data_IF_445293323523
#
_entry.id   IF_445293323523
#
_cell.length_a   1.000
_cell.length_b   1.000
_cell.length_c   1.000
_cell.angle_alpha   90.00
_cell.angle_beta   90.00
_cell.angle_gamma   90.00
#
_symmetry.space_group_name_H-M   'P 1'
#
loop_
_entity.id
_entity.type
_entity.pdbx_description
1 polymer ?
#
# COMPACT_ATOMS: atom_id res chain seq x y z
N UNK A 1 9.73 17.68 -15.25
CA UNK A 1 9.27 16.21 -15.99
C UNK A 1 9.02 16.42 -17.30
N UNK A 2 9.90 15.29 -18.36
CA UNK A 2 9.60 14.81 -19.51
C UNK A 2 7.96 14.58 -19.94
N UNK A 3 6.90 14.58 -20.46
CA UNK A 3 5.91 13.78 -20.94
C UNK A 3 5.61 12.48 -20.90
N UNK A 4 6.94 11.83 -21.27
CA UNK A 4 7.07 10.04 -20.84
C UNK A 4 7.34 9.46 -19.20
N UNK A 5 7.90 10.58 -18.86
CA UNK A 5 7.62 10.57 -17.04
C UNK A 5 6.63 10.46 -16.24
N UNK A 6 5.65 11.01 -16.89
CA UNK A 6 4.59 11.55 -16.26
C UNK A 6 3.35 10.37 -16.67
N UNK A 7 3.58 10.19 -18.02
CA UNK A 7 2.51 8.40 -18.53
C UNK A 7 2.55 7.59 -17.86
N UNK A 8 4.38 7.45 -17.21
CA UNK A 8 5.31 6.20 -16.69
C UNK A 8 4.60 6.26 -15.43
N UNK A 9 4.36 6.84 -14.34
CA UNK A 9 3.92 7.13 -13.17
C UNK A 9 2.20 7.12 -12.95
N UNK A 10 1.44 7.99 -14.07
CA UNK A 10 0.02 7.39 -14.21
C UNK A 10 -0.64 5.98 -14.57
N UNK A 11 0.56 5.57 -15.59
CA UNK A 11 0.14 4.34 -16.40
C UNK A 11 0.72 3.33 -15.02
N UNK A 12 1.90 3.19 -13.96
CA UNK A 12 1.82 2.42 -12.92
C UNK A 12 1.00 2.02 -12.15
N UNK A 13 0.39 3.38 -11.45
CA UNK A 13 -0.46 3.71 -10.41
C UNK A 13 -1.97 3.15 -10.56
N UNK A 14 -2.40 3.70 -12.01
CA UNK A 14 -3.85 3.13 -12.63
C UNK A 14 -3.50 1.22 -12.47
N UNK A 15 -2.46 0.84 -13.34
CA UNK A 15 -2.17 -0.13 -13.16
C UNK A 15 -1.84 -0.79 -11.99
N UNK A 16 -1.21 -0.54 -10.50
CA UNK A 16 -1.35 -1.27 -9.36
C UNK A 16 -2.80 -1.05 -8.65
N UNK A 17 -3.76 -0.10 -9.28
CA UNK A 17 -5.21 0.12 -8.50
C UNK A 17 -6.34 -1.46 -9.15
N UNK A 18 -5.89 -1.00 -10.63
CA UNK A 18 -6.77 -1.91 -11.19
C UNK A 18 -6.27 -3.35 -10.96
N UNK A 19 -5.23 -3.59 -11.08
CA UNK A 19 -4.85 -5.35 -10.25
C UNK A 19 -5.04 -5.58 -9.16
N UNK A 20 -5.56 -4.83 -7.94
CA UNK A 20 -6.02 -4.61 -6.82
C UNK A 20 -7.35 -5.13 -6.65
N UNK A 21 -7.92 -3.85 -7.70
CA UNK A 21 -9.83 -4.43 -7.99
C UNK A 21 -9.85 -5.60 -8.59
N UNK A 22 -8.62 -6.05 -9.71
CA UNK A 22 -9.26 -6.92 -10.42
C UNK A 22 -9.20 -8.17 -9.46
N UNK A 23 -7.87 -8.49 -8.57
CA UNK A 23 -8.25 -9.76 -7.39
C UNK A 23 -9.45 -9.66 -6.85
N UNK A 24 -9.92 -8.06 -5.94
CA UNK A 24 -11.07 -8.51 -5.53
C UNK A 24 -12.45 -8.68 -6.19
N UNK A 25 -12.53 -8.18 -7.62
CA UNK A 25 -13.74 -8.76 -8.52
C UNK A 25 -13.72 -10.31 -8.38
N UNK A 26 -12.15 -10.73 -8.48
CA UNK A 26 -12.51 -11.85 -9.22
C UNK A 26 -12.71 -13.19 -7.80
N UNK A 27 -12.17 -12.80 -6.70
CA UNK A 27 -11.74 -13.65 -5.56
C UNK A 27 -12.89 -12.94 -4.89
N UNK A 28 -14.10 -11.91 -5.06
CA UNK A 28 -15.12 -11.92 -4.02
C UNK A 28 -14.67 -11.54 -2.28
N UNK A 29 -14.23 -10.88 -2.01
CA UNK A 29 -13.64 -11.26 -0.44
C UNK A 29 -14.74 -11.12 0.32
N UNK A 30 -14.65 -12.16 1.36
CA UNK A 30 -15.73 -12.16 2.22
C UNK A 30 -14.73 -11.37 3.67
N UNK A 31 -15.04 -10.69 3.90
CA UNK A 31 -14.13 -10.34 5.86
C UNK A 31 -15.31 -11.37 6.88
N UNK A 32 -14.76 -12.35 7.62
CA UNK A 32 -15.32 -12.54 8.58
C UNK A 32 -15.04 -12.47 10.17
N UNK A 33 -16.06 -12.34 10.58
CA UNK A 33 -15.43 -11.48 11.98
C UNK A 33 -15.69 -12.85 13.44
N UNK A 34 -16.30 -13.69 13.12
CA UNK A 34 -16.05 -14.99 14.07
C UNK A 34 -17.10 -16.66 13.09
N UNK A 35 -16.45 -17.42 14.00
CA UNK A 35 -16.90 -18.83 13.56
C UNK A 35 -18.04 -19.23 14.62
N UNK A 36 -19.27 -19.76 14.65
CA UNK A 36 -20.21 -19.59 15.37
C UNK A 36 -19.86 -21.16 15.54
N UNK A 37 -20.64 -21.33 17.16
CA UNK A 37 -20.86 -22.67 17.57
C UNK A 37 -21.39 -24.01 16.50
N UNK A 38 -22.52 -23.01 15.67
CA UNK A 38 -23.62 -23.92 14.83
C UNK A 38 -22.73 -24.13 13.54
N UNK A 39 -21.36 -23.98 13.26
CA UNK A 39 -20.63 -23.79 12.21
C UNK A 39 -21.34 -22.81 11.14
N UNK A 40 -22.15 -22.44 11.27
CA UNK A 40 -22.46 -20.52 10.68
C UNK A 40 -20.99 -19.96 10.91
N UNK A 41 -21.18 -18.91 9.90
CA UNK A 41 -19.73 -17.59 9.79
C UNK A 41 -20.50 -16.61 10.20
N UNK A 42 -19.93 -15.39 11.31
CA UNK A 42 -20.25 -13.98 10.84
C UNK A 42 -19.78 -13.48 10.20
N UNK A 43 -20.28 -12.82 8.78
CA UNK A 43 -19.33 -12.31 7.79
C UNK A 43 -20.23 -10.97 8.18
N UNK A 44 -19.06 -9.98 7.36
CA UNK A 44 -19.77 -8.64 7.00
C UNK A 44 -19.74 -8.25 5.51
N UNK A 45 -21.15 -8.04 5.40
CA UNK A 45 -22.05 -8.04 3.73
C UNK A 45 -22.24 -6.84 3.85
N UNK A 46 -21.76 -6.25 2.75
CA UNK A 46 -22.61 -4.40 2.53
C UNK A 46 -22.35 -3.72 4.10
N UNK A 47 -21.13 -3.98 4.63
CA UNK A 47 -21.10 -2.81 5.82
C UNK A 47 -21.84 -3.47 7.38
N UNK A 48 -22.69 -4.64 7.32
CA UNK A 48 -23.76 -5.16 8.09
C UNK A 48 -22.59 -6.71 8.73
N UNK A 49 -23.29 -6.69 9.79
CA UNK A 49 -22.95 -8.54 9.97
C UNK A 49 -24.20 -9.43 9.77
N UNK A 50 -23.98 -10.40 9.09
CA UNK A 50 -24.88 -11.37 8.36
C UNK A 50 -24.32 -12.76 9.07
N UNK A 51 -25.41 -13.53 9.59
CA UNK A 51 -24.55 -15.23 9.65
C UNK A 51 -25.01 -16.33 8.46
N UNK A 52 -23.74 -16.21 8.48
CA UNK A 52 -24.10 -16.83 6.73
C UNK A 52 -24.03 -18.44 6.64
N UNK A 53 -23.91 -19.42 6.01
CA UNK A 53 -23.89 -21.08 6.12
C UNK A 53 -22.81 -21.14 5.52
N UNK A 54 -22.13 -22.19 6.14
CA UNK A 54 -20.57 -22.30 5.68
C UNK A 54 -20.56 -22.99 3.94
N UNK A 55 -21.20 -23.08 3.54
CA UNK A 55 -22.02 -23.62 1.77
C UNK A 55 -21.90 -22.55 0.96
N UNK A 56 -22.41 -21.27 1.62
CA UNK A 56 -22.25 -19.76 0.84
C UNK A 56 -21.20 -19.32 0.45
N UNK A 57 -20.24 -19.39 1.32
CA UNK A 57 -18.30 -18.85 1.70
C UNK A 57 -17.37 -19.67 0.60
N UNK A 58 -17.94 -20.51 0.04
CA UNK A 58 -17.39 -21.76 -0.78
C UNK A 58 -16.69 -21.24 -2.21
N UNK A 59 -16.92 -19.84 -2.71
CA UNK A 59 -16.83 -19.13 -3.97
C UNK A 59 -15.80 -18.34 -3.83
N UNK A 60 -15.47 -17.29 -2.23
CA UNK A 60 -15.36 -16.33 -1.69
C UNK A 60 -13.99 -16.54 -1.49
N UNK A 61 -13.14 -15.68 -1.38
CA UNK A 61 -11.67 -15.24 -0.72
C UNK A 61 -12.65 -15.21 0.71
N UNK A 62 -11.85 -16.07 1.63
CA UNK A 62 -12.11 -15.78 3.00
C UNK A 62 -11.36 -15.29 3.84
N UNK A 63 -11.33 -13.73 4.24
CA UNK A 63 -10.71 -12.88 4.74
C UNK A 63 -11.08 -12.54 6.40
N UNK A 64 -9.84 -12.68 7.30
CA UNK A 64 -10.23 -12.77 8.99
C UNK A 64 -10.39 -10.57 8.97
N UNK A 65 -11.77 -10.46 9.50
CA UNK A 65 -11.43 -9.03 9.97
C UNK A 65 -10.48 -8.85 10.86
N UNK A 66 -9.69 -7.64 11.00
CA UNK A 66 -8.58 -7.53 12.14
C UNK A 66 -9.14 -5.83 12.57
N UNK A 67 -10.27 -6.27 13.71
CA UNK A 67 -10.95 -5.34 14.27
C UNK A 67 -10.71 -6.02 15.81
N UNK A 68 -9.44 -5.96 16.45
CA UNK A 68 -9.30 -6.68 18.06
C UNK A 68 -9.78 -5.93 18.91
N UNK A 69 -10.16 -4.15 18.89
CA UNK A 69 -11.16 -3.29 19.68
C UNK A 69 -12.65 -3.72 19.54
N UNK A 70 -13.20 -4.02 18.74
CA UNK A 70 -14.64 -4.85 18.32
C UNK A 70 -15.04 -3.53 17.16
N UNK A 71 -16.34 -4.05 16.92
CA UNK A 71 -16.67 -3.62 15.45
C UNK A 71 -17.21 -2.03 15.83
N UNK A 72 -16.90 -0.89 14.88
CA UNK A 72 -17.75 0.72 14.97
C UNK A 72 -16.89 1.50 14.99
N UNK A 73 -17.69 2.38 15.50
CA UNK A 73 -16.31 4.01 15.32
C UNK A 73 -15.16 4.03 15.67
N UNK A 74 -15.54 3.74 17.40
CA UNK A 74 -14.69 3.59 18.57
C UNK A 74 -13.55 2.36 18.59
N UNK A 75 -13.79 1.48 17.97
CA UNK A 75 -12.65 0.38 17.49
C UNK A 75 -12.10 0.48 16.24
N UNK A 76 -12.46 1.14 15.46
CA UNK A 76 -11.98 1.41 14.28
C UNK A 76 -10.54 2.80 14.59
N UNK A 77 -11.39 3.50 15.17
CA UNK A 77 -10.34 4.70 16.01
C UNK A 77 -9.16 3.73 16.14
N UNK A 78 -9.59 3.03 17.33
CA UNK A 78 -8.22 2.46 17.99
C UNK A 78 -7.88 1.17 17.44
N UNK A 79 -7.96 1.36 16.26
CA UNK A 79 -7.32 -0.05 15.65
C UNK A 79 -6.42 0.91 14.85
N UNK A 80 -7.14 2.16 13.88
CA UNK A 80 -6.45 2.36 12.97
C UNK A 80 -4.90 3.22 14.11
N UNK A 81 -5.27 4.05 14.94
CA UNK A 81 -4.35 4.75 16.32
C UNK A 81 -3.26 3.84 16.33
N UNK A 82 -3.67 1.87 16.88
CA UNK A 82 -2.70 1.81 16.68
C UNK A 82 -1.83 1.07 16.03
N UNK A 83 -2.16 0.98 14.54
CA UNK A 83 -1.21 1.09 13.41
C UNK A 83 -0.48 1.86 12.81
N UNK A 84 -1.07 3.03 12.63
CA UNK A 84 -0.11 3.88 12.55
C UNK A 84 1.46 4.05 14.10
N UNK A 85 0.57 4.08 15.13
CA UNK A 85 1.86 4.11 16.07
C UNK A 85 2.56 2.88 15.94
N UNK A 86 2.21 1.74 15.69
CA UNK A 86 3.32 0.66 15.18
C UNK A 86 3.79 1.07 13.96
N UNK A 87 3.30 1.56 12.93
CA UNK A 87 4.60 2.16 12.09
C UNK A 87 4.82 3.08 12.38
N UNK A 88 5.03 4.01 12.82
CA UNK A 88 5.64 4.50 13.46
C UNK A 88 6.97 4.10 14.35
N UNK A 89 6.82 3.54 15.69
CA UNK A 89 7.79 2.49 15.90
C UNK A 89 8.29 1.64 15.16
N UNK A 90 7.83 1.16 14.18
CA UNK A 90 9.17 0.32 13.13
C UNK A 90 9.78 1.34 12.61
N UNK A 91 9.25 2.51 11.95
CA UNK A 91 9.81 3.32 10.89
C UNK A 91 11.33 3.60 11.49
N UNK A 92 10.87 4.23 13.24
CA UNK A 92 12.03 4.45 14.05
C UNK A 92 12.72 3.20 14.61
N UNK A 93 12.59 2.17 14.49
CA UNK A 93 13.14 0.84 14.34
C UNK A 93 14.58 0.82 13.48
N UNK A 94 13.75 0.92 12.21
CA UNK A 94 14.42 1.00 11.02
C UNK A 94 15.46 1.60 11.10
N UNK A 95 15.15 3.36 11.42
CA UNK A 95 16.38 4.05 11.49
C UNK A 95 17.50 3.89 12.47
N UNK A 96 17.05 3.20 13.86
CA UNK A 96 18.47 2.63 14.17
C UNK A 96 19.15 1.70 13.84
N UNK A 97 18.50 0.69 12.94
CA UNK A 97 19.16 -0.52 12.14
C UNK A 97 20.17 0.57 11.28
N UNK A 98 19.59 0.94 10.06
CA UNK A 98 20.20 2.08 8.94
C UNK A 98 21.56 2.16 9.98
N UNK A 99 21.68 3.00 11.32
CA UNK A 99 22.75 3.52 11.84
C UNK A 99 24.01 1.79 11.71
N UNK A 100 23.26 0.12 12.07
CA UNK A 100 24.12 -0.72 12.03
C UNK A 100 24.79 -1.40 11.01
N UNK A 101 24.31 -1.19 9.85
CA UNK A 101 24.89 -1.22 8.56
C UNK A 101 24.67 -2.80 7.91
N UNK A 102 23.16 -3.65 8.66
CA UNK A 102 22.41 -4.58 8.45
C UNK A 102 21.19 -4.17 7.67
N UNK A 103 20.92 -3.16 7.35
CA UNK A 103 19.58 -2.88 6.99
C UNK A 103 19.46 -3.52 5.83
N UNK A 104 20.06 -3.75 4.86
CA UNK A 104 19.31 -4.60 3.67
C UNK A 104 19.15 -5.96 3.93
N UNK A 105 19.82 -6.98 5.14
CA UNK A 105 19.40 -8.00 5.04
C UNK A 105 18.00 -8.17 6.05
N UNK A 106 17.58 -6.93 6.69
CA UNK A 106 16.42 -7.05 7.62
C UNK A 106 15.24 -6.42 6.56
N UNK A 107 15.36 -5.33 5.26
CA UNK A 107 14.34 -4.91 4.57
C UNK A 107 13.99 -6.38 3.97
N UNK A 108 15.01 -6.94 3.52
CA UNK A 108 14.96 -7.96 2.25
C UNK A 108 14.36 -9.23 2.71
N UNK A 109 14.36 -9.42 4.38
CA UNK A 109 14.00 -10.75 4.73
C UNK A 109 12.39 -10.02 5.05
N UNK A 110 12.43 -9.35 5.30
CA UNK A 110 10.14 -8.79 6.13
C UNK A 110 9.72 -9.03 4.58
N UNK A 111 10.83 -7.87 3.40
CA UNK A 111 9.60 -7.74 2.29
C UNK A 111 9.41 -8.87 1.43
N UNK A 112 10.82 -10.25 1.40
CA UNK A 112 10.59 -11.41 0.61
C UNK A 112 9.43 -12.13 1.63
N UNK A 113 9.24 -11.88 2.65
CA UNK A 113 8.55 -12.90 3.39
C UNK A 113 7.48 -12.39 3.81
N UNK A 114 6.93 -10.67 3.25
CA UNK A 114 5.71 -10.15 2.88
C UNK A 114 5.62 -10.39 1.65
N UNK A 115 6.07 -10.08 0.50
CA UNK A 115 6.02 -10.94 -1.05
C UNK A 115 5.24 -12.60 -0.76
N UNK A 116 6.09 -13.03 -0.12
CA UNK A 116 5.64 -15.01 -0.27
C UNK A 116 4.35 -14.51 0.22
N UNK A 117 3.98 -14.40 1.71
CA UNK A 117 2.59 -14.61 1.95
C UNK A 117 1.82 -13.81 0.90
N UNK A 118 1.71 -12.62 0.73
CA UNK A 118 0.90 -11.76 -0.23
C UNK A 118 0.47 -12.76 -1.28
N UNK A 119 1.50 -12.88 -1.88
CA UNK A 119 1.37 -13.85 -3.02
C UNK A 119 1.26 -14.82 -3.12
N UNK A 120 0.95 -15.80 -1.77
CA UNK A 120 0.66 -17.17 -1.89
C UNK A 120 -1.13 -17.05 -1.12
N UNK A 121 -1.29 -16.31 -0.48
CA UNK A 121 -2.50 -15.96 -0.13
C UNK A 121 -3.92 -15.49 -1.65
N UNK A 122 -3.24 -14.77 -2.54
CA UNK A 122 -3.95 -14.41 -3.78
C UNK A 122 -3.40 -16.17 -4.58
N UNK A 123 -2.81 -16.36 -4.98
CA UNK A 123 -2.45 -18.03 -5.47
C UNK A 123 -2.86 -19.00 -5.10
N UNK A 124 -2.99 -19.22 -3.97
CA UNK A 124 -3.31 -20.73 -3.57
C UNK A 124 -5.02 -20.24 -3.45
N UNK A 125 -5.83 -18.92 -3.75
CA UNK A 125 -7.51 -19.19 -3.66
C UNK A 125 -7.65 -19.42 -4.80
N UNK A 126 -7.15 -19.56 -6.26
CA UNK A 126 -6.85 -19.44 -7.55
C UNK A 126 -6.55 -21.06 -7.93
N UNK A 127 -5.62 -21.39 -7.58
CA UNK A 127 -4.77 -22.64 -7.36
C UNK A 127 -4.84 -23.95 -6.74
N UNK A 128 -5.17 -23.34 -5.48
CA UNK A 128 -5.70 -24.31 -4.04
C UNK A 128 -4.64 -24.41 -3.54
N UNK A 129 -4.64 -24.67 -2.16
CA UNK A 129 -3.62 -23.99 -1.11
C UNK A 129 -2.12 -25.44 -1.23
N UNK A 130 -2.54 -26.22 -1.49
CA UNK A 130 -1.51 -27.47 -1.76
C UNK A 130 -0.98 -27.90 -3.03
N UNK A 131 -1.26 -27.26 -4.26
CA UNK A 131 -0.97 -26.95 -5.44
C UNK A 131 0.39 -26.60 -5.85
N UNK A 132 1.41 -26.81 -6.30
CA UNK A 132 3.25 -27.04 -6.31
C UNK A 132 3.21 -25.39 -6.60
N UNK A 133 2.32 -24.94 -7.88
CA UNK A 133 1.98 -23.59 -8.61
C UNK A 133 1.94 -21.91 -7.37
N UNK A 134 1.03 -22.67 -6.44
CA UNK A 134 0.73 -21.54 -5.58
C UNK A 134 1.64 -21.39 -4.70
N UNK A 135 2.70 -22.40 -4.55
CA UNK A 135 4.00 -22.23 -3.44
C UNK A 135 4.98 -22.00 -4.51
N UNK A 136 5.16 -22.26 -5.56
CA UNK A 136 6.41 -22.31 -6.29
C UNK A 136 6.56 -20.63 -6.83
N UNK A 137 5.29 -20.32 -7.48
CA UNK A 137 5.55 -18.60 -8.17
C UNK A 137 5.46 -17.76 -6.80
N UNK A 138 4.74 -17.82 -5.99
CA UNK A 138 5.12 -16.44 -4.29
C UNK A 138 6.56 -16.66 -4.08
N UNK A 139 7.37 -18.36 -4.14
CA UNK A 139 8.70 -18.45 -3.37
C UNK A 139 9.59 -17.76 -4.36
N UNK A 140 9.24 -17.93 -5.81
CA UNK A 140 10.12 -17.07 -7.02
C UNK A 140 10.14 -15.85 -6.65
N UNK A 141 8.60 -15.28 -6.99
CA UNK A 141 8.84 -13.81 -6.45
C UNK A 141 9.67 -13.43 -5.37
N UNK A 142 9.00 -13.89 -4.15
CA UNK A 142 9.81 -13.86 -2.66
C UNK A 142 11.56 -13.57 -2.80
N UNK A 143 12.03 -14.83 -3.94
CA UNK A 143 13.10 -14.95 -3.84
C UNK A 143 14.06 -13.89 -4.58
N UNK A 144 12.89 -13.40 -5.87
CA UNK A 144 13.67 -11.95 -6.75
C UNK A 144 13.98 -11.02 -5.98
N UNK A 145 12.68 -10.54 -4.92
CA UNK A 145 13.09 -9.02 -4.17
C UNK A 145 13.65 -9.53 -3.07
N UNK A 146 14.21 -10.28 -2.13
CA UNK A 146 15.09 -10.23 -1.66
C UNK A 146 16.46 -10.46 -2.04
N UNK A 147 16.88 -10.62 -3.67
CA UNK A 147 17.84 -10.67 -4.26
C UNK A 147 18.26 -9.28 -4.40
N UNK A 148 16.99 -8.73 -4.78
CA UNK A 148 17.16 -7.28 -4.90
C UNK A 148 17.45 -6.24 -3.64
N UNK A 149 17.10 -6.67 -3.10
CA UNK A 149 17.18 -6.31 -1.54
C UNK A 149 18.70 -5.91 -1.21
N UNK A 150 19.15 -7.23 -1.21
CA UNK A 150 20.28 -7.77 -0.93
C UNK A 150 21.22 -7.15 -1.54
N UNK A 151 21.28 -7.11 -3.12
CA UNK A 151 22.29 -6.89 -4.42
C UNK A 151 21.87 -6.27 -5.26
N UNK A 152 21.36 -4.65 -5.21
CA UNK A 152 20.44 -4.19 -5.94
C UNK A 152 21.27 -3.62 -7.45
N UNK A 153 22.45 -3.37 -7.14
CA UNK A 153 23.37 -2.69 -8.55
C UNK A 153 23.60 -4.15 -9.00
N UNK A 154 23.13 -5.38 -9.10
CA UNK A 154 23.22 -6.61 -10.38
C UNK A 154 21.52 -6.43 -11.41
N UNK A 155 20.63 -5.87 -10.60
CA UNK A 155 19.43 -5.20 -11.43
C UNK A 155 19.80 -4.22 -12.11
N UNK A 156 19.96 -4.53 -13.66
CA UNK A 156 19.85 -3.43 -14.41
C UNK A 156 19.29 -3.88 -15.67
N UNK A 157 18.22 -2.45 -16.25
CA UNK A 157 18.27 -2.98 -17.74
C UNK A 157 16.24 -3.34 -17.37
N UNK A 158 16.43 -4.57 -18.09
CA UNK A 158 15.21 -5.19 -18.32
C UNK A 158 14.93 -5.69 -17.06
N UNK A 159 15.74 -6.71 -15.63
CA UNK A 159 15.84 -6.87 -14.76
C UNK A 159 15.22 -5.85 -13.30
N UNK A 160 15.76 -4.14 -13.97
CA UNK A 160 15.23 -3.63 -13.21
C UNK A 160 13.97 -3.08 -13.36
N UNK A 161 13.38 -3.38 -14.53
CA UNK A 161 11.57 -3.28 -14.71
C UNK A 161 11.03 -4.26 -13.74
N UNK A 162 11.37 -5.84 -13.69
CA UNK A 162 10.80 -6.79 -13.67
C UNK A 162 10.62 -6.31 -12.14
N UNK A 163 11.71 -5.95 -11.64
CA UNK A 163 11.72 -5.96 -9.65
C UNK A 163 11.34 -4.67 -9.81
N UNK A 164 10.90 -3.56 -10.32
CA UNK A 164 10.27 -2.73 -10.42
C UNK A 164 8.42 -3.08 -10.34
N UNK A 165 8.24 -4.00 -11.54
CA UNK A 165 6.51 -4.43 -11.55
C UNK A 165 6.13 -5.26 -10.32
N UNK A 166 7.37 -6.62 -9.84
CA UNK A 166 7.19 -6.95 -8.93
C UNK A 166 6.76 -5.89 -7.59
N UNK A 167 7.23 -5.05 -7.50
CA UNK A 167 7.42 -4.25 -6.13
C UNK A 167 6.10 -3.50 -6.38
N UNK A 168 5.37 -3.20 -7.35
CA UNK A 168 4.45 -2.27 -7.67
C UNK A 168 3.08 -3.03 -7.16
N UNK A 169 4.06 -4.32 -7.66
CA UNK A 169 2.55 -5.88 -7.76
C UNK A 169 2.52 -5.91 -6.36
N UNK A 170 3.63 -5.97 -5.37
CA UNK A 170 3.54 -5.85 -3.93
C UNK A 170 2.56 -5.09 -3.07
N UNK A 171 3.03 -3.83 -3.52
CA UNK A 171 1.99 -2.73 -2.89
C UNK A 171 0.69 -3.04 -3.40
N UNK A 172 0.35 -3.31 -4.91
CA UNK A 172 -1.17 -3.68 -4.95
C UNK A 172 -2.13 -4.41 -3.79
N UNK A 173 -0.91 -5.85 -4.01
CA UNK A 173 -1.14 -6.94 -2.80
C UNK A 173 -1.93 -6.43 -1.58
N UNK A 174 -0.97 -5.62 -0.64
CA UNK A 174 -0.76 -5.14 0.37
C UNK A 174 -2.14 -4.36 0.37
N UNK A 175 -2.25 -3.07 -0.58
CA UNK A 175 -3.39 -2.53 -0.73
C UNK A 175 -5.02 -3.35 -0.78
N UNK A 176 -5.25 -4.23 -1.35
CA UNK A 176 -5.96 -5.24 -2.06
C UNK A 176 -6.15 -5.89 -0.26
N UNK A 177 -5.16 -6.59 0.59
CA UNK A 177 -4.81 -7.16 1.85
C UNK A 177 -6.08 -6.70 2.92
N UNK A 178 -4.89 -5.16 2.91
CA UNK A 178 -5.82 -4.20 4.03
C UNK A 178 -7.13 -3.42 3.79
N UNK A 179 -7.65 -3.60 2.81
CA UNK A 179 -8.84 -3.04 2.03
C UNK A 179 -10.06 -4.09 2.50
N UNK A 180 -9.43 -5.18 2.63
CA UNK A 180 -10.59 -6.45 2.34
C UNK A 180 -10.40 -6.93 4.27
N UNK A 181 -9.14 -6.36 4.85
CA UNK A 181 -9.23 -7.21 6.57
C UNK A 181 -9.65 -6.01 7.57
N UNK A 182 -9.90 -4.73 6.69
CA UNK A 182 -10.32 -3.46 7.72
C UNK A 182 -12.05 -3.23 7.33
N UNK A 183 -12.60 -3.01 8.04
CA UNK A 183 -13.87 -2.08 8.50
C UNK A 183 -13.75 -1.03 7.30
N UNK A 184 -14.64 0.23 6.64
CA UNK A 184 -14.73 1.12 6.10
C UNK A 184 -14.19 2.07 6.93
N UNK A 185 -14.51 2.36 7.86
CA UNK A 185 -14.26 3.78 8.93
C UNK A 185 -12.49 3.34 9.62
N UNK A 186 -11.65 2.15 9.63
CA UNK A 186 -10.91 1.82 10.01
C UNK A 186 -9.66 2.81 8.53
N UNK A 187 -10.44 2.60 7.78
CA UNK A 187 -9.84 2.39 6.70
C UNK A 187 -9.50 4.34 5.92
N UNK A 188 -10.84 4.94 6.44
CA UNK A 188 -10.96 6.25 6.24
C UNK A 188 -10.15 6.91 7.74
N UNK A 189 -10.16 6.24 8.78
CA UNK A 189 -9.29 6.63 9.79
C UNK A 189 -7.54 6.60 9.70
N UNK A 190 -7.53 5.96 8.59
CA UNK A 190 -6.29 5.59 8.46
C UNK A 190 -5.50 6.59 7.14
N UNK A 191 -6.31 6.55 6.45
CA UNK A 191 -6.26 7.90 5.71
C UNK A 191 -5.81 9.28 5.90
N UNK A 192 -7.13 9.79 6.98
CA UNK A 192 -6.56 11.16 7.60
C UNK A 192 -5.43 10.96 8.41
N UNK A 193 -5.31 9.72 9.12
CA UNK A 193 -3.86 10.30 10.29
C UNK A 193 -2.88 9.78 9.60
N UNK A 194 -2.42 8.92 8.67
CA UNK A 194 -1.14 9.26 7.56
C UNK A 194 -0.93 10.38 6.72
N UNK A 195 -2.08 10.82 6.11
CA UNK A 195 -2.27 12.00 5.56
C UNK A 195 -1.89 13.35 6.43
N UNK A 196 -2.29 13.02 8.05
CA UNK A 196 -1.86 14.45 8.60
C UNK A 196 -0.74 14.11 8.86
N UNK A 197 0.19 13.25 9.07
CA UNK A 197 1.18 12.42 9.55
C UNK A 197 2.58 12.80 8.85
N UNK A 198 1.92 12.69 7.06
CA UNK A 198 2.76 12.99 6.13
C UNK A 198 2.75 14.25 6.13
N UNK A 199 2.11 15.07 6.09
CA UNK A 199 1.63 16.55 6.09
C UNK A 199 2.68 17.09 7.36
N UNK A 200 2.57 16.56 8.24
CA UNK A 200 3.35 17.21 9.39
C UNK A 200 5.01 17.05 9.59
N UNK A 201 5.12 15.59 8.73
CA UNK A 201 6.58 14.90 8.72
C UNK A 201 7.93 15.88 7.59
N UNK A 202 6.65 16.23 6.90
CA UNK A 202 7.56 17.39 5.26
C UNK A 202 7.46 19.19 6.03
N UNK A 203 6.61 19.02 6.60
CA UNK A 203 6.51 20.64 6.88
C UNK A 203 6.91 20.92 8.41
N UNK A 204 7.12 20.46 9.51
CA UNK A 204 7.32 20.36 10.66
C UNK A 204 8.24 19.13 11.59
N UNK A 205 8.30 18.38 10.64
CA UNK A 205 8.74 16.92 11.34
C UNK A 205 10.39 17.38 11.39
N UNK A 206 10.58 15.86 11.42
CA UNK A 206 12.24 15.15 11.21
C UNK A 206 12.84 15.26 9.95
N UNK A 207 12.12 15.06 8.49
CA UNK A 207 12.23 14.99 7.47
C UNK A 207 12.56 16.97 7.10
N UNK A 208 11.88 17.50 7.82
CA UNK A 208 12.35 19.10 7.17
C UNK A 208 13.28 19.54 7.50
N UNK A 209 13.99 18.98 8.74
CA UNK A 209 15.45 19.32 9.37
C UNK A 209 16.56 18.71 8.67
N UNK A 210 16.23 17.89 7.96
CA UNK A 210 17.49 16.95 6.97
C UNK A 210 17.11 17.30 5.68
N UNK A 211 16.41 18.33 4.93
CA UNK A 211 15.90 18.22 3.85
C UNK A 211 16.45 19.87 3.96
N UNK A 212 16.21 20.87 4.72
CA UNK A 212 16.67 22.46 4.86
C UNK A 212 14.99 22.88 4.83
N UNK A 213 15.01 24.05 5.72
CA UNK A 213 13.75 24.77 5.13
C UNK A 213 12.96 25.32 3.89
N UNK A 214 12.09 25.24 3.18
CA UNK A 214 11.21 25.51 2.22
C UNK A 214 11.53 26.85 1.79
N UNK A 215 12.67 27.39 1.39
CA UNK A 215 13.48 28.59 0.35
C UNK A 215 12.32 28.34 -0.75
N UNK A 216 11.99 29.41 -0.73
CA UNK A 216 10.97 29.93 -1.87
C UNK A 216 11.88 30.97 -3.06
N UNK A 217 13.42 30.44 -3.22
CA UNK A 217 14.43 30.84 -4.07
C UNK A 217 14.78 29.38 -4.75
N UNK A 218 14.59 28.50 -5.50
CA UNK A 218 14.93 27.66 -6.24
C UNK A 218 15.84 28.11 -7.28
N UNK A 219 16.95 28.56 -7.27
CA UNK A 219 17.90 28.41 -8.29
C UNK A 219 19.01 28.12 -7.84
N UNK A 220 19.74 28.38 -6.58
CA UNK A 220 21.38 28.63 -6.39
C UNK A 220 21.48 27.23 -4.85
N UNK A 221 20.61 26.60 -4.63
CA UNK A 221 21.69 25.74 -3.46
C UNK A 221 21.29 23.80 -4.19
N UNK A 222 21.60 23.31 -4.63
CA UNK A 222 22.77 22.23 -4.89
C UNK A 222 23.51 21.99 -3.55
N UNK A 223 22.48 22.09 -2.18
CA UNK A 223 23.05 21.65 -1.28
C UNK A 223 22.75 20.28 -0.98
N UNK A 224 24.12 19.16 -1.18
CA UNK A 224 24.43 17.90 -1.20
C UNK A 224 23.74 16.97 -0.22
N UNK A 225 22.73 17.00 0.62
CA UNK A 225 21.75 16.33 1.07
C UNK A 225 22.28 15.26 0.58
N UNK A 226 23.36 14.63 1.36
CA UNK A 226 23.74 13.19 1.16
C UNK A 226 22.11 12.39 1.20
N UNK A 227 21.78 12.02 0.02
CA UNK A 227 20.87 10.93 -0.48
C UNK A 227 21.14 9.62 0.54
N UNK A 228 20.56 9.04 1.37
CA UNK A 228 21.06 7.62 1.58
C UNK A 228 21.44 7.00 1.05
N UNK A 229 22.16 5.76 0.30
CA UNK A 229 22.65 5.80 -0.93
C UNK A 229 22.34 5.05 -1.07
N UNK A 230 21.43 5.31 -2.51
CA UNK A 230 20.36 5.12 -3.47
C UNK A 230 20.58 3.33 -3.70
N UNK A 231 21.15 2.27 -2.77
CA UNK A 231 20.88 1.07 -3.03
C UNK A 231 20.39 0.31 -1.44
N UNK A 232 19.67 1.15 -0.40
CA UNK A 232 19.65 0.67 0.86
C UNK A 232 17.99 0.54 0.84
N UNK A 233 17.40 1.18 -0.37
CA UNK A 233 15.90 1.17 0.42
C UNK A 233 15.12 0.56 -1.14
N UNK A 234 15.84 0.63 -2.13
CA UNK A 234 15.34 -0.37 -2.91
C UNK A 234 13.91 -1.06 -3.35
N UNK A 235 13.60 -1.93 -2.62
CA UNK A 235 12.54 -2.68 -2.60
C UNK A 235 11.22 -2.05 -2.14
N UNK A 236 11.41 -1.03 -0.82
CA UNK A 236 10.09 -0.09 -0.44
C UNK A 236 10.18 0.95 -1.51
N UNK A 237 10.71 1.23 -2.98
CA UNK A 237 10.43 2.40 -3.71
C UNK A 237 10.19 1.88 -4.68
N UNK A 238 8.92 2.21 -5.55
CA UNK A 238 8.78 2.21 -7.10
C UNK A 238 9.19 3.51 -8.18
N UNK A 239 10.11 2.81 -8.68
CA UNK A 239 10.98 3.72 -9.36
C UNK A 239 10.23 4.26 -10.59
N UNK A 240 9.98 5.11 -10.90
CA UNK A 240 9.14 5.94 -11.95
C UNK A 240 10.01 6.57 -13.35
N UNK A 241 11.48 6.43 -13.18
CA UNK A 241 12.28 7.30 -13.90
C UNK A 241 12.55 8.48 -12.70
N UNK A 242 12.23 9.24 -12.97
CA UNK A 242 12.25 10.55 -12.56
C UNK A 242 12.25 10.89 -11.07
N UNK A 243 11.10 9.87 -10.87
CA UNK A 243 10.51 10.09 -9.01
C UNK A 243 10.36 8.68 -8.83
N UNK A 244 10.45 8.61 -7.43
CA UNK A 244 10.98 7.15 -6.70
C UNK A 244 9.11 8.01 -5.79
N UNK A 245 8.39 6.59 -5.62
CA UNK A 245 7.20 6.65 -5.23
C UNK A 245 7.40 5.49 -3.52
N UNK A 246 6.93 5.58 -2.47
CA UNK A 246 7.37 4.96 -1.33
C UNK A 246 5.99 3.32 -1.69
N UNK A 247 6.70 2.36 -1.50
CA UNK A 247 5.94 1.50 -1.29
C UNK A 247 4.29 1.40 -0.75
N UNK A 248 4.52 2.28 0.35
CA UNK A 248 3.19 3.16 1.38
C UNK A 248 2.47 3.33 0.46
N UNK A 249 2.59 4.57 -0.75
CA UNK A 249 2.34 5.10 -1.52
C UNK A 249 0.83 4.80 -2.51
N UNK A 250 1.46 3.45 -2.73
CA UNK A 250 1.15 2.25 -4.03
C UNK A 250 -0.01 1.28 -2.82
N UNK A 251 0.46 1.35 -2.19
CA UNK A 251 -0.08 0.28 -0.79
C UNK A 251 -1.65 1.39 -0.89
N UNK A 252 -1.71 2.68 -0.30
CA UNK A 252 -2.82 3.60 -0.51
C UNK A 252 -3.62 3.96 -1.50
N UNK A 253 -2.75 3.79 -2.60
CA UNK A 253 -3.80 4.23 -3.69
C UNK A 253 -4.30 3.47 -4.40
N UNK A 254 -4.28 1.51 -3.80
CA UNK A 254 -4.48 0.48 -4.23
C UNK A 254 -5.63 0.46 -3.20
N UNK A 255 -5.40 0.39 -1.92
CA UNK A 255 -6.39 0.33 -1.02
C UNK A 255 -7.60 0.93 -1.25
N UNK A 256 -7.44 2.15 -1.19
CA UNK A 256 -9.23 3.00 -1.32
C UNK A 256 -10.31 2.49 -2.46
N UNK A 257 -9.73 2.48 -3.76
CA UNK A 257 -10.21 2.03 -4.41
C UNK A 257 -10.82 0.11 -4.65
N UNK A 258 -10.14 -0.59 -3.91
CA UNK A 258 -10.40 -2.09 -3.47
C UNK A 258 -11.61 -2.13 -2.38
N UNK A 259 -11.64 -0.94 -1.51
CA UNK A 259 -11.93 -1.38 -0.48
C UNK A 259 -13.93 -0.84 -0.75
N UNK A 260 -13.58 0.57 -1.63
CA UNK A 260 -15.08 0.88 -2.26
C UNK A 260 -15.63 -0.43 -2.68
N UNK A 261 -15.14 -1.12 -3.35
CA UNK A 261 -15.42 -2.24 -3.99
C UNK A 261 -15.90 -3.30 -2.99
N UNK A 262 -14.99 -3.49 -2.75
CA UNK A 262 -15.30 -4.86 -1.50
C UNK A 262 -16.36 -4.65 -0.47
N UNK A 263 -16.84 -3.18 -0.24
CA UNK A 263 -17.98 -2.48 0.57
C UNK A 263 -19.30 -2.85 0.27
N UNK A 264 -19.36 -2.84 -1.18
CA UNK A 264 -20.30 -2.92 -2.28
C UNK A 264 -21.35 -1.73 -2.69
N UNK A 265 -19.98 -0.73 -2.60
CA UNK A 265 -20.75 0.53 -3.16
C UNK A 265 -20.47 0.33 -4.47
N UNK A 266 -20.16 -0.77 -5.13
CA UNK A 266 -20.33 -0.82 -7.15
C UNK A 266 -19.36 -0.19 -7.70
N UNK A 267 -18.75 -0.49 -8.74
CA UNK A 267 -17.94 -0.02 -9.74
C UNK A 267 -18.05 0.68 -10.28
N UNK A 268 -18.73 1.86 -10.33
CA UNK A 268 -18.88 3.46 -10.77
C UNK A 268 -18.17 3.98 -10.02
N UNK A 269 -18.68 3.79 -8.46
CA UNK A 269 -17.96 4.55 -7.29
C UNK A 269 -16.34 4.45 -7.17
N UNK A 270 -16.03 2.75 -7.34
CA UNK A 270 -14.82 2.87 -8.00
C UNK A 270 -13.97 3.29 -8.95
N UNK A 271 -14.34 3.21 -9.76
CA UNK A 271 -13.82 4.05 -10.97
C UNK A 271 -13.91 5.48 -10.78
N UNK A 272 -14.84 5.99 -9.73
CA UNK A 272 -14.53 6.99 -9.50
C UNK A 272 -13.12 7.89 -8.91
N UNK A 273 -13.20 7.18 -7.67
CA UNK A 273 -11.83 6.75 -6.73
C UNK A 273 -10.97 6.39 -7.25
N UNK A 274 -10.22 5.83 -7.90
CA UNK A 274 -9.27 5.65 -9.06
C UNK A 274 -9.08 7.24 -9.77
N UNK A 275 -9.99 7.37 -10.37
CA UNK A 275 -10.05 8.74 -10.74
C UNK A 275 -9.21 10.40 -9.95
N UNK A 276 -10.42 10.11 -9.11
CA UNK A 276 -10.26 11.55 -7.59
C UNK A 276 -8.55 11.10 -7.39
N UNK A 277 -7.63 9.53 -7.14
CA UNK A 277 -6.63 9.52 -6.32
C UNK A 277 -5.97 9.89 -7.84
N UNK A 278 -5.72 9.49 -8.65
CA UNK A 278 -4.74 9.88 -9.62
C UNK A 278 -4.95 11.32 -9.96
N UNK A 279 -6.15 12.04 -9.92
CA UNK A 279 -5.54 13.60 -9.86
C UNK A 279 -5.27 14.35 -9.03
N UNK A 280 -5.69 13.48 -7.89
CA UNK A 280 -4.92 14.11 -6.55
C UNK A 280 -3.13 13.93 -7.08
N UNK A 281 -2.94 13.03 -7.14
CA UNK A 281 -1.21 12.35 -7.39
C UNK A 281 -0.92 13.45 -8.29
N UNK A 282 -1.65 13.93 -9.78
CA UNK A 282 -1.29 14.83 -10.72
C UNK A 282 -1.18 16.31 -9.94
N UNK A 283 -2.14 16.70 -8.56
CA UNK A 283 -2.05 17.50 -8.20
C UNK A 283 -0.57 17.55 -7.48
N UNK A 284 -0.29 16.80 -6.77
CA UNK A 284 0.98 16.94 -5.48
C UNK A 284 2.03 16.82 -6.75
N UNK A 285 2.26 16.40 -7.94
CA UNK A 285 2.95 16.25 -8.89
C UNK A 285 2.88 17.48 -9.28
N UNK A 286 2.24 18.46 -10.00
CA UNK A 286 2.12 19.09 -10.18
C UNK A 286 2.87 20.73 -9.22
N UNK A 287 2.32 20.59 -7.83
CA UNK A 287 2.54 21.40 -7.15
C UNK A 287 4.32 21.29 -6.52
N UNK A 288 4.46 19.77 -6.34
CA UNK A 288 6.04 19.81 -6.36
C UNK A 288 7.22 19.99 -7.65
N UNK A 289 6.71 20.74 -8.46
CA UNK A 289 7.27 22.05 -9.72
C UNK A 289 7.81 23.40 -8.27
N UNK A 290 6.93 23.67 -7.94
CA UNK A 290 6.54 25.10 -7.14
C UNK A 290 7.28 25.11 -5.83
N UNK A 291 6.88 23.56 -4.99
CA UNK A 291 7.60 23.61 -3.38
C UNK A 291 7.91 22.20 -3.14
N UNK A 292 9.20 22.44 -2.38
CA UNK A 292 9.63 21.07 -2.02
C UNK A 292 10.21 21.46 -0.79
N UNK A 293 10.41 20.48 -0.12
CA UNK A 293 9.48 18.76 -0.22
C UNK A 293 8.23 18.90 0.04
N UNK A 294 7.33 18.44 -0.25
CA UNK A 294 6.11 17.83 -0.40
C UNK A 294 5.42 16.26 0.11
N UNK A 295 4.58 16.48 0.70
CA UNK A 295 4.36 15.30 1.05
C UNK A 295 3.08 14.44 -0.18
N UNK A 296 3.47 13.21 -0.44
CA UNK A 296 2.71 12.13 -1.37
C UNK A 296 1.12 11.85 -0.86
N UNK A 297 0.74 11.27 0.59
CA UNK A 297 -0.25 11.08 0.66
C UNK A 297 -1.25 11.73 0.64
N UNK A 298 -1.35 13.62 1.24
CA UNK A 298 -2.57 14.11 1.96
C UNK A 298 -3.85 14.55 0.95
N UNK A 299 -3.44 14.77 -0.39
CA UNK A 299 -3.94 15.42 -1.48
C UNK A 299 -4.79 13.97 -2.39
N UNK A 300 -4.00 13.26 -2.43
CA UNK A 300 -4.51 11.94 -2.79
C UNK A 300 -5.89 10.73 -2.25
N UNK A 301 -5.20 10.76 -1.06
CA UNK A 301 -6.23 10.19 0.26
C UNK A 301 -7.37 11.03 0.53
N UNK A 302 -7.03 12.46 0.54
CA UNK A 302 -8.23 13.38 1.21
C UNK A 302 -9.21 13.42 0.28
N UNK A 303 -8.98 13.33 -1.48
CA UNK A 303 -9.80 13.47 -2.74
C UNK A 303 -10.88 11.87 -2.61
N UNK A 304 -9.77 11.05 -2.61
CA UNK A 304 -10.35 9.66 -2.35
C UNK A 304 -11.30 9.29 -1.00
N UNK A 305 -11.11 10.03 0.27
CA UNK A 305 -12.10 9.63 1.34
C UNK A 305 -13.22 10.80 0.60
N UNK A 306 -13.57 11.22 -0.09
CA UNK A 306 -14.66 12.06 -0.66
C UNK A 306 -15.64 11.16 -1.01
N UNK A 307 -15.29 10.21 -1.79
CA UNK A 307 -16.35 8.87 -2.62
C UNK A 307 -16.48 7.80 -1.69
N UNK A 308 -15.73 7.89 -0.52
CA UNK A 308 -15.77 6.97 0.66
C UNK A 308 -16.95 7.48 1.71
N UNK A 309 -17.49 8.67 1.23
CA UNK A 309 -18.55 9.50 1.82
C UNK A 309 -19.90 9.59 1.17
N UNK A 310 -19.77 9.37 0.01
CA UNK A 310 -20.92 9.53 -1.17
C UNK A 310 -22.01 7.90 -0.85
#
# INVERSE_FOLDING_TARGET
MKVKGIALIFGGITFSQLFAVIIAYLTKPITIVSINPDGNVTAIVNSTTESLPASNITSHMIVQSISPFGLGTFGSLLVSATLVIGSLVAAFLLVLLLRRGYINYVISGILGVATFLLSYYVASFFLGYYSAISIGVPLVFASIIAAYGLYPRRFRGWLQLLVNVLVLLNGAELGFFLAVSFQKLTIIFLAFLFSAYDFYSVFRGPISRMLGKPSARAEDQEEVVERPERGFLGPMLVNFGEIEMGLGDITFYSMMPTAIFAEGMGMGLTLLEMLLIDVGVAATLVLLRKVRPLPGLPIPLLLGVIAFLA
#
